data_IF_518042023257
#
_entry.id   IF_518042023257
#
_cell.length_a   1.000
_cell.length_b   1.000
_cell.length_c   1.000
_cell.angle_alpha   90.00
_cell.angle_beta   90.00
_cell.angle_gamma   90.00
#
_symmetry.space_group_name_H-M   'P 1'
#
loop_
_entity.id
_entity.type
_entity.pdbx_description
1 polymer ?
2 polymer ?
3 non-polymer ?
4 non-polymer ?
5 water ?
#
# COMPACT_ATOMS: atom_id res chain seq x y z
N UNK A 3 23.04 -22.61 -14.28
CA UNK A 3 21.69 -22.28 -13.83
C UNK A 3 21.22 -20.91 -14.37
N UNK A 4 19.94 -20.82 -14.70
CA UNK A 4 19.32 -19.57 -15.13
C UNK A 4 18.30 -19.05 -14.10
N UNK A 5 18.28 -19.72 -12.95
CA UNK A 5 17.25 -19.50 -11.95
C UNK A 5 17.32 -18.09 -11.35
N UNK A 6 16.20 -17.61 -10.83
CA UNK A 6 16.23 -16.39 -10.03
C UNK A 6 17.22 -16.59 -8.89
N UNK A 7 17.96 -15.54 -8.58
CA UNK A 7 18.99 -15.61 -7.56
C UNK A 7 18.54 -14.98 -6.26
N UNK A 8 17.71 -13.95 -6.34
CA UNK A 8 17.30 -13.29 -5.12
C UNK A 8 16.07 -12.40 -5.30
N UNK A 9 15.61 -11.88 -4.17
CA UNK A 9 14.37 -11.14 -4.11
C UNK A 9 14.61 -9.92 -3.26
N UNK A 10 14.12 -8.79 -3.75
CA UNK A 10 14.06 -7.59 -2.94
C UNK A 10 12.60 -7.24 -2.67
N UNK A 11 12.33 -6.71 -1.49
CA UNK A 11 10.96 -6.40 -1.07
C UNK A 11 10.92 -4.97 -0.57
N UNK A 12 9.97 -4.18 -1.06
CA UNK A 12 9.80 -2.81 -0.56
C UNK A 12 9.14 -2.80 0.81
N UNK A 13 9.55 -1.85 1.65
CA UNK A 13 8.91 -1.69 2.96
C UNK A 13 7.38 -1.58 2.88
N UNK A 14 6.86 -0.94 1.83
CA UNK A 14 5.40 -0.82 1.71
C UNK A 14 4.69 -2.18 1.71
N UNK A 15 5.32 -3.16 1.09
CA UNK A 15 4.73 -4.50 0.99
C UNK A 15 4.64 -5.12 2.36
N UNK A 16 5.70 -4.98 3.14
CA UNK A 16 5.71 -5.50 4.51
C UNK A 16 4.58 -4.88 5.33
N UNK A 17 4.46 -3.56 5.26
CA UNK A 17 3.44 -2.82 5.97
C UNK A 17 2.03 -3.12 5.45
N UNK A 18 1.88 -3.33 4.14
CA UNK A 18 0.61 -3.69 3.56
C UNK A 18 0.18 -5.09 4.05
N UNK A 19 1.09 -6.05 4.09
CA UNK A 19 0.72 -7.38 4.59
C UNK A 19 0.30 -7.30 6.05
N UNK A 20 1.02 -6.50 6.85
CA UNK A 20 0.68 -6.37 8.25
C UNK A 20 -0.72 -5.71 8.42
N UNK A 21 -0.99 -4.71 7.62
CA UNK A 21 -2.25 -3.97 7.68
C UNK A 21 -3.40 -4.84 7.28
N UNK A 22 -3.16 -5.67 6.28
CA UNK A 22 -4.16 -6.65 5.86
C UNK A 22 -4.53 -7.61 7.01
N UNK A 23 -3.50 -8.17 7.60
CA UNK A 23 -3.67 -9.12 8.71
C UNK A 23 -4.45 -8.48 9.86
N UNK A 24 -4.07 -7.26 10.22
CA UNK A 24 -4.68 -6.52 11.33
C UNK A 24 -6.10 -6.08 11.03
N UNK A 25 -6.32 -5.51 9.86
CA UNK A 25 -7.63 -4.95 9.56
C UNK A 25 -8.71 -6.04 9.40
N UNK A 26 -8.28 -7.25 9.07
CA UNK A 26 -9.24 -8.37 8.96
C UNK A 26 -9.35 -9.11 10.29
N UNK A 27 -8.64 -8.63 11.30
CA UNK A 27 -8.59 -9.27 12.63
C UNK A 27 -8.31 -10.74 12.50
N UNK A 28 -7.27 -11.06 11.75
CA UNK A 28 -6.94 -12.45 11.52
C UNK A 28 -6.40 -13.04 12.85
N UNK A 29 -6.88 -14.23 13.17
CA UNK A 29 -6.68 -14.86 14.47
C UNK A 29 -6.05 -16.23 14.37
N UNK A 30 -5.42 -16.61 15.49
CA UNK A 30 -5.35 -18.01 15.92
C UNK A 30 -4.48 -18.79 14.99
N UNK A 31 -4.93 -19.89 14.35
CA UNK A 31 -3.94 -20.37 13.40
C UNK A 31 -4.18 -19.91 11.95
N UNK A 32 -5.09 -18.97 11.74
CA UNK A 32 -5.45 -18.55 10.40
C UNK A 32 -4.38 -17.64 9.83
N UNK A 33 -4.42 -17.45 8.52
CA UNK A 33 -3.45 -16.59 7.83
C UNK A 33 -4.23 -15.67 6.92
N UNK A 34 -3.65 -14.55 6.52
CA UNK A 34 -4.20 -13.78 5.38
C UNK A 34 -3.35 -14.05 4.14
N UNK A 35 -3.98 -13.86 2.98
CA UNK A 35 -3.41 -14.20 1.68
C UNK A 35 -3.65 -13.01 0.72
N UNK A 36 -2.69 -12.71 -0.13
CA UNK A 36 -2.92 -11.74 -1.18
C UNK A 36 -1.99 -11.90 -2.35
N UNK A 37 -2.02 -10.89 -3.19
CA UNK A 37 -1.23 -10.81 -4.41
C UNK A 37 -0.02 -9.89 -4.22
N UNK A 38 1.12 -10.28 -4.78
CA UNK A 38 2.23 -9.33 -4.92
C UNK A 38 2.46 -8.88 -6.37
N UNK A 39 2.89 -7.63 -6.49
CA UNK A 39 3.18 -6.96 -7.74
C UNK A 39 4.63 -6.46 -7.76
N UNK A 40 5.21 -6.37 -8.95
CA UNK A 40 6.55 -5.86 -9.09
C UNK A 40 7.13 -6.26 -10.41
N UNK A 41 8.38 -6.76 -10.39
CA UNK A 41 9.05 -7.10 -11.65
C UNK A 41 9.88 -8.33 -11.46
N UNK A 42 9.56 -9.37 -12.21
CA UNK A 42 10.23 -10.65 -12.08
C UNK A 42 10.95 -11.02 -13.37
N UNK A 43 11.30 -10.03 -14.19
CA UNK A 43 11.87 -10.33 -15.49
C UNK A 43 13.42 -10.46 -15.52
N UNK A 44 14.04 -10.47 -14.34
CA UNK A 44 15.48 -10.62 -14.19
C UNK A 44 15.82 -11.63 -13.10
N UNK A 45 17.10 -11.85 -12.81
CA UNK A 45 17.50 -12.82 -11.78
C UNK A 45 17.17 -12.29 -10.37
N UNK A 46 16.95 -10.98 -10.28
CA UNK A 46 16.45 -10.36 -9.06
C UNK A 46 14.98 -10.03 -9.25
N UNK A 47 14.13 -10.73 -8.51
CA UNK A 47 12.72 -10.36 -8.47
C UNK A 47 12.55 -9.19 -7.51
N UNK A 48 11.92 -8.11 -7.98
CA UNK A 48 11.65 -6.93 -7.14
C UNK A 48 10.18 -6.87 -6.79
N UNK A 49 9.89 -7.02 -5.51
CA UNK A 49 8.54 -6.97 -5.03
C UNK A 49 8.22 -5.56 -4.54
N UNK A 50 7.33 -4.83 -5.22
CA UNK A 50 7.14 -3.43 -4.91
C UNK A 50 5.72 -3.02 -4.51
N UNK A 51 4.73 -3.89 -4.70
CA UNK A 51 3.39 -3.57 -4.21
C UNK A 51 2.59 -4.87 -3.95
N UNK A 52 1.33 -4.74 -3.54
CA UNK A 52 0.53 -5.89 -3.16
C UNK A 52 -0.91 -5.48 -2.99
N UNK A 53 -1.80 -6.47 -2.94
CA UNK A 53 -3.17 -6.23 -2.49
C UNK A 53 -3.73 -7.48 -1.86
N UNK A 54 -4.65 -7.28 -0.95
CA UNK A 54 -5.28 -8.37 -0.21
C UNK A 54 -6.28 -9.16 -1.05
N UNK A 55 -6.47 -10.43 -0.69
CA UNK A 55 -7.49 -11.25 -1.33
C UNK A 55 -8.48 -11.79 -0.32
N UNK A 56 -9.74 -11.92 -0.73
CA UNK A 56 -10.63 -12.78 0.08
C UNK A 56 -10.16 -14.22 -0.03
N UNK A 57 -10.09 -14.87 1.11
CA UNK A 57 -9.49 -16.22 1.13
C UNK A 57 -10.09 -16.95 2.30
N UNK A 58 -10.45 -18.22 2.09
CA UNK A 58 -10.98 -19.05 3.19
C UNK A 58 -10.38 -20.44 3.08
N UNK A 59 -10.06 -21.07 4.22
CA UNK A 59 -9.58 -22.43 4.18
C UNK A 59 -10.14 -23.22 5.37
N UNK A 60 -10.23 -24.52 5.15
CA UNK A 60 -10.81 -25.44 6.13
C UNK A 60 -9.76 -25.90 7.11
N UNK A 61 -9.99 -25.60 8.38
CA UNK A 61 -9.13 -26.04 9.46
C UNK A 61 -8.97 -27.57 9.48
N UNK A 62 -10.08 -28.25 9.26
CA UNK A 62 -10.14 -29.71 9.38
C UNK A 62 -9.59 -30.39 8.16
N UNK A 63 -9.21 -29.61 7.14
CA UNK A 63 -8.78 -30.22 5.89
C UNK A 63 -7.95 -29.26 5.01
N UNK A 64 -6.64 -29.50 5.01
CA UNK A 64 -5.66 -28.72 4.25
C UNK A 64 -5.96 -28.66 2.77
N UNK A 65 -6.67 -29.66 2.26
CA UNK A 65 -6.97 -29.72 0.85
C UNK A 65 -8.10 -28.79 0.44
N UNK A 66 -8.85 -28.28 1.40
CA UNK A 66 -10.01 -27.44 1.14
C UNK A 66 -9.69 -25.95 1.36
N UNK A 67 -9.71 -25.18 0.28
CA UNK A 67 -9.50 -23.74 0.37
C UNK A 67 -10.16 -23.09 -0.81
N UNK A 68 -10.41 -21.78 -0.68
CA UNK A 68 -11.03 -21.03 -1.75
C UNK A 68 -10.38 -19.68 -1.95
N UNK A 69 -10.04 -19.44 -3.20
CA UNK A 69 -9.61 -18.14 -3.64
C UNK A 69 -10.57 -17.60 -4.66
N UNK A 70 -10.84 -16.31 -4.54
CA UNK A 70 -11.71 -15.62 -5.45
C UNK A 70 -10.98 -15.20 -6.74
N UNK A 71 -11.09 -16.02 -7.78
CA UNK A 71 -10.50 -15.73 -9.11
C UNK A 71 -10.94 -14.40 -9.73
N UNK A 72 -12.23 -14.11 -9.65
CA UNK A 72 -12.77 -12.88 -10.15
C UNK A 72 -12.19 -11.67 -9.42
N UNK A 73 -11.94 -11.82 -8.15
CA UNK A 73 -11.35 -10.73 -7.37
C UNK A 73 -9.95 -10.45 -7.88
N UNK A 74 -9.16 -11.50 -8.10
CA UNK A 74 -7.82 -11.31 -8.67
C UNK A 74 -7.86 -10.51 -9.97
N UNK A 75 -8.73 -10.92 -10.90
CA UNK A 75 -8.79 -10.30 -12.21
C UNK A 75 -9.27 -8.87 -12.15
N UNK A 76 -10.31 -8.65 -11.36
CA UNK A 76 -10.89 -7.32 -11.24
C UNK A 76 -9.99 -6.31 -10.52
N UNK A 77 -9.32 -6.74 -9.45
CA UNK A 77 -8.39 -5.83 -8.76
C UNK A 77 -7.17 -5.58 -9.63
N UNK A 78 -6.62 -6.63 -10.25
CA UNK A 78 -5.44 -6.47 -11.07
C UNK A 78 -5.72 -5.47 -12.20
N UNK A 79 -6.91 -5.55 -12.79
CA UNK A 79 -7.28 -4.65 -13.86
C UNK A 79 -7.29 -3.19 -13.40
N UNK A 80 -7.70 -2.95 -12.18
CA UNK A 80 -7.60 -1.61 -11.63
C UNK A 80 -6.15 -1.23 -11.35
N UNK A 81 -5.35 -2.16 -10.84
CA UNK A 81 -3.93 -1.91 -10.61
C UNK A 81 -3.22 -1.50 -11.91
N UNK A 82 -3.56 -2.17 -13.00
CA UNK A 82 -2.99 -1.89 -14.31
C UNK A 82 -3.30 -0.47 -14.78
N UNK A 83 -4.49 0.02 -14.46
CA UNK A 83 -4.87 1.38 -14.79
C UNK A 83 -4.09 2.40 -14.00
N UNK A 84 -3.63 2.04 -12.81
CA UNK A 84 -2.79 2.96 -12.03
C UNK A 84 -1.34 2.90 -12.46
N UNK A 85 -0.79 1.71 -12.63
CA UNK A 85 0.61 1.60 -12.96
C UNK A 85 0.89 0.27 -13.58
N UNK A 86 0.99 0.26 -14.90
CA UNK A 86 1.27 -0.95 -15.67
C UNK A 86 2.69 -1.54 -15.42
N UNK A 87 3.57 -0.79 -14.79
CA UNK A 87 4.92 -1.29 -14.57
C UNK A 87 4.97 -2.34 -13.46
N UNK A 88 3.95 -2.34 -12.60
CA UNK A 88 3.92 -3.26 -11.47
C UNK A 88 3.03 -4.44 -11.86
N UNK A 89 3.70 -5.49 -12.32
CA UNK A 89 3.04 -6.69 -12.83
C UNK A 89 2.67 -7.64 -11.72
N UNK A 90 1.72 -8.52 -11.99
CA UNK A 90 1.34 -9.54 -11.06
C UNK A 90 2.40 -10.64 -11.12
N UNK A 91 3.16 -10.83 -10.05
CA UNK A 91 4.29 -11.71 -10.06
C UNK A 91 4.19 -12.87 -9.07
N UNK A 92 3.16 -12.88 -8.24
CA UNK A 92 2.98 -13.95 -7.27
C UNK A 92 1.98 -13.65 -6.19
N UNK A 93 2.19 -14.25 -5.03
CA UNK A 93 1.26 -14.11 -3.93
C UNK A 93 2.02 -14.11 -2.61
N UNK A 94 1.33 -13.71 -1.56
CA UNK A 94 1.91 -13.71 -0.23
C UNK A 94 0.93 -14.32 0.73
N UNK A 95 1.46 -14.80 1.85
CA UNK A 95 0.60 -15.02 3.00
C UNK A 95 1.34 -14.78 4.31
N UNK A 96 0.58 -14.71 5.39
CA UNK A 96 1.14 -14.30 6.68
C UNK A 96 1.80 -15.46 7.46
N UNK A 97 1.76 -16.68 6.94
CA UNK A 97 2.56 -17.75 7.50
C UNK A 97 2.24 -18.07 8.96
N UNK A 98 3.25 -18.13 9.85
CA UNK A 98 4.64 -17.72 9.63
C UNK A 98 5.45 -18.68 8.80
N UNK A 99 4.89 -19.84 8.44
CA UNK A 99 5.65 -20.93 7.78
C UNK A 99 4.89 -21.41 6.55
N UNK A 100 5.61 -22.09 5.65
CA UNK A 100 4.98 -22.83 4.56
C UNK A 100 3.92 -23.76 5.10
N UNK A 101 2.80 -23.80 4.38
CA UNK A 101 1.67 -24.66 4.73
C UNK A 101 1.48 -25.74 3.68
N UNK A 102 0.81 -26.82 4.06
CA UNK A 102 0.63 -27.97 3.15
C UNK A 102 -0.02 -27.62 1.79
N UNK A 103 -1.00 -26.72 1.79
CA UNK A 103 -1.72 -26.38 0.57
C UNK A 103 -0.94 -25.42 -0.35
N UNK A 104 0.23 -24.96 0.06
CA UNK A 104 0.86 -23.85 -0.66
C UNK A 104 1.28 -24.22 -2.08
N UNK A 105 1.77 -25.45 -2.33
CA UNK A 105 2.15 -25.79 -3.69
C UNK A 105 0.92 -25.82 -4.61
N UNK A 106 -0.22 -26.25 -4.08
CA UNK A 106 -1.47 -26.23 -4.86
C UNK A 106 -2.01 -24.84 -5.07
N UNK A 107 -1.95 -24.02 -4.05
CA UNK A 107 -2.40 -22.64 -4.20
C UNK A 107 -1.52 -21.96 -5.27
N UNK A 108 -0.23 -22.20 -5.16
CA UNK A 108 0.74 -21.65 -6.09
C UNK A 108 0.41 -22.02 -7.54
N UNK A 109 -0.11 -23.23 -7.76
CA UNK A 109 -0.48 -23.65 -9.10
C UNK A 109 -1.61 -22.78 -9.64
N UNK A 110 -2.54 -22.36 -8.79
CA UNK A 110 -3.54 -21.38 -9.21
C UNK A 110 -2.92 -20.05 -9.67
N UNK A 111 -2.00 -19.49 -8.92
CA UNK A 111 -1.45 -18.20 -9.29
C UNK A 111 -0.66 -18.28 -10.59
N UNK A 112 -0.21 -19.47 -10.92
CA UNK A 112 0.54 -19.72 -12.12
C UNK A 112 -0.28 -19.33 -13.35
N UNK A 113 -1.60 -19.39 -13.23
CA UNK A 113 -2.51 -18.97 -14.31
C UNK A 113 -2.59 -17.44 -14.47
N UNK A 114 -1.99 -16.69 -13.55
CA UNK A 114 -2.11 -15.24 -13.56
C UNK A 114 -0.79 -14.53 -13.75
N UNK A 115 0.32 -15.25 -13.57
CA UNK A 115 1.62 -14.63 -13.65
C UNK A 115 2.30 -15.03 -14.96
N UNK A 116 3.16 -14.14 -15.48
CA UNK A 116 3.99 -14.45 -16.66
C UNK A 116 5.23 -15.23 -16.24
N UNK A 117 5.76 -14.87 -15.08
CA UNK A 117 6.84 -15.58 -14.45
C UNK A 117 6.38 -16.83 -13.68
N UNK A 118 7.33 -17.69 -13.32
CA UNK A 118 7.08 -18.73 -12.34
C UNK A 118 6.69 -18.03 -11.01
N UNK A 119 5.48 -18.26 -10.49
CA UNK A 119 5.08 -17.36 -9.39
C UNK A 119 5.99 -17.36 -8.16
N UNK A 120 6.19 -16.18 -7.58
CA UNK A 120 6.90 -16.03 -6.34
C UNK A 120 5.90 -16.12 -5.20
N UNK A 121 6.18 -16.97 -4.23
CA UNK A 121 5.48 -16.94 -2.95
C UNK A 121 6.32 -16.16 -1.95
N UNK A 122 5.74 -15.10 -1.40
CA UNK A 122 6.33 -14.34 -0.32
C UNK A 122 5.61 -14.61 1.00
N UNK A 123 6.27 -15.24 1.95
CA UNK A 123 5.70 -15.34 3.28
C UNK A 123 6.16 -14.12 4.08
N UNK A 124 5.19 -13.34 4.58
CA UNK A 124 5.52 -12.21 5.45
C UNK A 124 5.07 -12.57 6.86
N UNK A 125 6.05 -12.71 7.74
CA UNK A 125 5.78 -13.06 9.12
C UNK A 125 5.36 -11.82 9.86
N UNK A 126 4.07 -11.54 9.80
CA UNK A 126 3.54 -10.32 10.41
C UNK A 126 3.61 -10.33 11.93
N UNK A 127 3.77 -11.50 12.53
CA UNK A 127 4.05 -11.59 13.97
C UNK A 127 5.49 -11.18 14.30
N UNK A 128 6.37 -11.31 13.32
CA UNK A 128 7.76 -10.86 13.42
C UNK A 128 8.58 -11.54 14.54
N UNK A 129 8.42 -12.85 14.69
CA UNK A 129 9.13 -13.60 15.73
C UNK A 129 10.47 -14.13 15.26
N UNK A 130 10.70 -14.07 13.96
CA UNK A 130 11.93 -14.61 13.37
C UNK A 130 13.19 -13.92 13.85
N UNK A 131 14.32 -14.55 13.58
CA UNK A 131 15.60 -13.99 13.97
C UNK A 131 15.94 -12.78 13.12
N UNK A 132 15.72 -12.91 11.81
CA UNK A 132 16.16 -11.91 10.85
C UNK A 132 15.02 -11.18 10.20
N UNK A 133 15.01 -11.17 8.87
CA UNK A 133 13.94 -10.55 8.12
C UNK A 133 12.63 -11.29 8.33
N UNK A 134 11.53 -10.55 8.38
CA UNK A 134 10.23 -11.19 8.49
C UNK A 134 9.74 -11.73 7.14
N UNK A 135 10.65 -12.00 6.21
CA UNK A 135 10.26 -12.49 4.88
C UNK A 135 11.00 -13.76 4.49
N UNK A 136 10.26 -14.68 3.88
CA UNK A 136 10.81 -15.83 3.19
C UNK A 136 10.19 -15.93 1.81
N UNK A 137 11.06 -16.13 0.82
CA UNK A 137 10.67 -16.17 -0.58
C UNK A 137 10.92 -17.53 -1.21
N UNK A 138 9.96 -17.99 -2.02
CA UNK A 138 10.02 -19.31 -2.65
C UNK A 138 9.49 -19.26 -4.08
N UNK A 139 10.13 -20.00 -4.98
CA UNK A 139 9.54 -20.36 -6.26
C UNK A 139 9.49 -21.91 -6.34
N UNK A 140 8.47 -22.42 -7.01
CA UNK A 140 8.24 -23.84 -7.15
C UNK A 140 9.14 -24.40 -8.25
N UNK A 141 9.83 -25.52 -7.97
CA UNK A 141 10.64 -26.19 -8.98
C UNK A 141 10.39 -27.69 -8.92
N UNK A 142 10.79 -28.40 -9.98
CA UNK A 142 10.72 -29.86 -10.00
C UNK A 142 11.99 -30.47 -9.41
N UNK A 143 11.82 -31.57 -8.69
CA UNK A 143 12.93 -32.40 -8.23
C UNK A 143 12.51 -33.86 -8.16
N UNK A 151 11.29 -36.93 -9.01
CA UNK A 151 10.53 -35.99 -9.85
C UNK A 151 9.23 -35.51 -9.20
N UNK A 152 9.32 -34.43 -8.42
CA UNK A 152 8.16 -33.82 -7.79
C UNK A 152 8.32 -32.30 -7.62
N UNK A 153 7.21 -31.60 -7.50
CA UNK A 153 7.27 -30.18 -7.22
C UNK A 153 7.74 -29.92 -5.79
N UNK A 154 8.65 -28.97 -5.64
CA UNK A 154 9.04 -28.46 -4.34
C UNK A 154 9.37 -26.96 -4.42
N UNK A 155 9.39 -26.31 -3.27
CA UNK A 155 9.70 -24.88 -3.22
C UNK A 155 11.17 -24.69 -3.08
N UNK A 156 11.72 -23.80 -3.89
CA UNK A 156 13.10 -23.36 -3.72
C UNK A 156 13.11 -22.07 -2.94
N UNK A 157 13.90 -22.06 -1.88
CA UNK A 157 14.09 -20.91 -1.01
C UNK A 157 15.06 -19.89 -1.59
N UNK A 158 14.60 -18.66 -1.77
CA UNK A 158 15.45 -17.62 -2.36
C UNK A 158 15.80 -16.57 -1.31
N UNK A 159 17.05 -16.07 -1.34
CA UNK A 159 17.41 -15.02 -0.39
C UNK A 159 16.66 -13.68 -0.66
N UNK A 160 16.34 -13.00 0.42
CA UNK A 160 15.59 -11.76 0.43
C UNK A 160 16.41 -10.64 1.00
N UNK A 161 16.16 -9.44 0.52
CA UNK A 161 16.61 -8.26 1.21
C UNK A 161 15.49 -7.24 1.12
N UNK A 162 15.49 -6.29 2.04
CA UNK A 162 14.54 -5.19 2.04
C UNK A 162 15.24 -4.01 1.39
N UNK A 163 14.63 -3.46 0.35
CA UNK A 163 15.21 -2.32 -0.35
C UNK A 163 14.12 -1.37 -0.78
N UNK A 164 14.47 -0.09 -0.89
CA UNK A 164 13.48 0.95 -1.17
C UNK A 164 13.99 1.91 -2.22
N UNK A 165 13.09 2.35 -3.07
CA UNK A 165 13.36 3.46 -3.95
C UNK A 165 13.38 4.74 -3.12
N UNK A 166 13.81 5.84 -3.72
CA UNK A 166 14.12 7.02 -2.94
C UNK A 166 12.86 7.50 -2.19
N UNK A 167 11.72 7.50 -2.86
CA UNK A 167 10.45 7.97 -2.27
C UNK A 167 10.17 7.28 -0.95
N UNK A 168 10.21 5.94 -0.98
CA UNK A 168 9.95 5.14 0.18
C UNK A 168 11.03 5.29 1.25
N UNK A 169 12.29 5.36 0.83
CA UNK A 169 13.38 5.59 1.78
C UNK A 169 13.11 6.86 2.58
N UNK A 170 12.74 7.91 1.85
CA UNK A 170 12.41 9.18 2.47
C UNK A 170 11.25 8.96 3.43
N UNK A 171 10.21 8.31 2.94
CA UNK A 171 9.05 8.03 3.78
C UNK A 171 9.39 7.25 5.05
N UNK A 172 10.11 6.15 4.93
CA UNK A 172 10.48 5.34 6.10
C UNK A 172 11.30 6.16 7.12
N UNK A 173 12.28 6.90 6.62
CA UNK A 173 13.12 7.70 7.51
C UNK A 173 12.26 8.70 8.26
N UNK A 174 11.34 9.34 7.54
CA UNK A 174 10.44 10.27 8.19
C UNK A 174 9.60 9.60 9.28
N UNK A 175 9.15 8.37 9.01
CA UNK A 175 8.32 7.66 9.99
C UNK A 175 9.09 7.21 11.24
N UNK A 176 10.37 6.91 11.09
CA UNK A 176 11.15 6.41 12.21
C UNK A 176 11.94 7.52 12.94
N UNK A 177 11.66 8.77 12.57
CA UNK A 177 12.43 9.92 13.08
C UNK A 177 12.46 9.96 14.60
N UNK A 178 11.28 9.94 15.22
CA UNK A 178 11.16 10.03 16.67
C UNK A 178 11.88 8.87 17.37
N UNK A 179 11.81 7.68 16.79
CA UNK A 179 12.53 6.52 17.33
C UNK A 179 14.02 6.71 17.19
N UNK A 180 14.45 7.27 16.06
CA UNK A 180 15.88 7.40 15.82
C UNK A 180 16.50 8.37 16.82
N UNK A 181 15.82 9.49 17.04
CA UNK A 181 16.22 10.48 18.06
C UNK A 181 16.47 9.83 19.43
N UNK A 182 15.46 9.10 19.91
CA UNK A 182 15.52 8.40 21.18
C UNK A 182 16.74 7.46 21.28
N UNK A 183 17.06 6.79 20.17
CA UNK A 183 18.13 5.79 20.13
C UNK A 183 19.47 6.32 19.62
N UNK B 25 -4.88 23.89 15.84
CA UNK B 25 -5.56 22.97 16.77
C UNK B 25 -6.01 21.70 16.07
N UNK B 26 -6.17 21.75 14.74
CA UNK B 26 -6.57 20.56 13.97
C UNK B 26 -5.38 19.76 13.50
N UNK B 27 -5.50 18.44 13.51
CA UNK B 27 -4.40 17.58 13.08
C UNK B 27 -4.88 16.41 12.22
N UNK B 28 -4.18 16.21 11.11
CA UNK B 28 -4.33 15.05 10.25
C UNK B 28 -3.23 14.03 10.62
N UNK B 29 -3.65 12.87 11.12
CA UNK B 29 -2.72 11.78 11.41
C UNK B 29 -2.62 10.87 10.19
N UNK B 30 -1.42 10.69 9.66
CA UNK B 30 -1.28 9.92 8.45
C UNK B 30 -0.59 8.61 8.79
N UNK B 31 -1.14 7.51 8.32
CA UNK B 31 -0.54 6.23 8.62
C UNK B 31 0.66 5.91 7.73
N UNK B 32 1.38 4.88 8.13
CA UNK B 32 2.56 4.48 7.41
C UNK B 32 2.22 4.14 5.96
N UNK B 33 1.23 3.29 5.72
CA UNK B 33 0.98 2.91 4.35
C UNK B 33 0.42 4.08 3.55
N UNK B 34 -0.32 4.97 4.21
CA UNK B 34 -0.90 6.11 3.49
C UNK B 34 0.24 7.01 2.99
N UNK B 35 1.21 7.28 3.85
CA UNK B 35 2.28 8.20 3.46
C UNK B 35 3.12 7.56 2.34
N UNK B 36 3.46 6.28 2.49
CA UNK B 36 4.30 5.62 1.49
C UNK B 36 3.57 5.52 0.19
N UNK B 37 2.26 5.27 0.21
CA UNK B 37 1.54 5.18 -1.07
C UNK B 37 1.47 6.54 -1.75
N UNK B 38 1.27 7.59 -0.99
CA UNK B 38 1.20 8.94 -1.60
C UNK B 38 2.55 9.34 -2.19
N UNK B 39 3.65 9.06 -1.49
CA UNK B 39 4.99 9.38 -2.04
C UNK B 39 5.28 8.52 -3.26
N UNK B 40 4.90 7.24 -3.20
CA UNK B 40 5.13 6.34 -4.31
C UNK B 40 4.36 6.74 -5.52
N UNK B 41 3.10 7.05 -5.32
CA UNK B 41 2.24 7.40 -6.41
C UNK B 41 2.70 8.75 -7.05
N UNK B 42 2.98 9.72 -6.22
CA UNK B 42 3.44 11.00 -6.73
C UNK B 42 4.68 10.85 -7.58
N UNK B 43 5.66 10.10 -7.08
CA UNK B 43 6.90 9.90 -7.82
C UNK B 43 6.63 9.16 -9.12
N UNK B 44 5.73 8.17 -9.10
CA UNK B 44 5.49 7.39 -10.31
C UNK B 44 4.84 8.24 -11.40
N UNK B 45 4.07 9.25 -10.99
CA UNK B 45 3.32 10.08 -11.91
C UNK B 45 4.14 11.16 -12.62
N UNK B 46 5.27 11.49 -12.02
CA UNK B 46 6.15 12.57 -12.54
C UNK B 46 6.39 12.39 -14.04
N UNK B 47 6.24 13.48 -14.84
CA UNK B 47 6.05 14.88 -14.47
C UNK B 47 4.59 15.33 -14.32
N UNK B 48 3.64 14.41 -14.42
CA UNK B 48 2.21 14.77 -14.29
C UNK B 48 1.77 14.83 -12.83
N UNK B 49 0.73 15.60 -12.59
CA UNK B 49 0.03 15.57 -11.32
C UNK B 49 -0.74 14.28 -11.19
N UNK B 50 -0.79 13.72 -9.99
CA UNK B 50 -1.67 12.57 -9.74
C UNK B 50 -2.63 12.89 -8.63
N UNK B 51 -3.62 12.03 -8.45
CA UNK B 51 -4.57 12.22 -7.39
C UNK B 51 -5.10 10.89 -6.89
N UNK B 52 -5.58 10.90 -5.66
CA UNK B 52 -6.29 9.74 -5.13
C UNK B 52 -7.14 10.14 -3.96
N UNK B 53 -7.75 9.13 -3.35
CA UNK B 53 -8.64 9.33 -2.24
C UNK B 53 -7.99 8.88 -0.96
N UNK B 54 -8.32 9.58 0.12
CA UNK B 54 -7.84 9.21 1.45
C UNK B 54 -8.94 8.57 2.25
N UNK B 55 -8.62 7.48 2.96
CA UNK B 55 -9.60 6.71 3.70
C UNK B 55 -9.27 6.75 5.14
N UNK B 56 -10.29 6.81 5.97
CA UNK B 56 -10.01 6.92 7.38
C UNK B 56 -11.19 7.21 8.29
N UNK B 57 -10.93 7.97 9.35
CA UNK B 57 -11.92 8.25 10.36
C UNK B 57 -11.84 9.68 10.83
N UNK B 58 -12.98 10.33 10.91
CA UNK B 58 -13.04 11.61 11.58
C UNK B 58 -13.20 11.31 13.07
N UNK B 59 -12.16 11.58 13.85
CA UNK B 59 -12.12 11.15 15.23
C UNK B 59 -12.90 12.16 16.10
N UNK B 60 -12.63 13.43 15.87
CA UNK B 60 -13.41 14.48 16.50
C UNK B 60 -13.22 15.72 15.64
N UNK B 61 -13.65 16.87 16.15
CA UNK B 61 -13.63 18.11 15.37
C UNK B 61 -12.22 18.56 15.00
N UNK B 62 -11.23 18.12 15.75
CA UNK B 62 -9.86 18.57 15.53
C UNK B 62 -8.94 17.46 15.05
N UNK B 63 -9.52 16.32 14.68
CA UNK B 63 -8.72 15.13 14.41
C UNK B 63 -9.25 14.24 13.30
N UNK B 64 -8.40 14.04 12.30
CA UNK B 64 -8.70 13.18 11.18
C UNK B 64 -7.62 12.10 11.17
N UNK B 65 -8.00 10.83 11.16
CA UNK B 65 -7.06 9.74 10.91
C UNK B 65 -7.17 9.32 9.46
N UNK B 66 -6.03 9.38 8.78
CA UNK B 66 -5.91 8.83 7.45
C UNK B 66 -5.20 7.49 7.55
N UNK B 67 -5.93 6.40 7.35
CA UNK B 67 -5.33 5.07 7.58
C UNK B 67 -4.83 4.43 6.28
N UNK B 68 -5.28 4.94 5.13
CA UNK B 68 -4.96 4.34 3.85
C UNK B 68 -5.41 5.31 2.78
N UNK B 69 -4.94 5.07 1.57
CA UNK B 69 -5.32 5.85 0.40
C UNK B 69 -5.43 4.93 -0.78
N UNK B 70 -6.09 5.36 -1.84
CA UNK B 70 -5.86 4.72 -3.12
C UNK B 70 -5.81 5.70 -4.28
N UNK B 71 -5.03 5.31 -5.29
CA UNK B 71 -4.80 6.10 -6.48
C UNK B 71 -5.98 6.07 -7.42
N UNK B 72 -6.24 7.22 -8.03
CA UNK B 72 -7.22 7.35 -9.10
C UNK B 72 -6.44 7.29 -10.42
N UNK B 73 -7.04 6.75 -11.48
CA UNK B 73 -6.30 6.70 -12.73
C UNK B 73 -6.09 8.10 -13.31
N UNK B 74 -5.01 8.30 -14.04
CA UNK B 74 -4.77 9.53 -14.83
C UNK B 74 -5.92 9.80 -15.79
N UNK B 75 -6.35 11.05 -15.85
CA UNK B 75 -7.44 11.46 -16.71
C UNK B 75 -6.93 12.56 -17.65
N UNK B 76 -7.49 12.63 -18.84
CA UNK B 76 -7.14 13.69 -19.78
C UNK B 76 -7.41 15.07 -19.21
N UNK B 77 -8.48 15.18 -18.42
CA UNK B 77 -8.91 16.44 -17.82
C UNK B 77 -7.89 17.08 -16.84
N UNK B 78 -6.92 16.31 -16.39
CA UNK B 78 -6.01 16.77 -15.35
C UNK B 78 -6.69 16.61 -14.01
N UNK B 79 -6.07 17.07 -12.92
CA UNK B 79 -6.67 16.88 -11.60
C UNK B 79 -7.83 17.85 -11.33
N UNK B 80 -9.04 17.30 -11.24
CA UNK B 80 -10.24 18.08 -10.95
C UNK B 80 -11.36 17.12 -10.55
N UNK B 81 -12.55 17.65 -10.26
CA UNK B 81 -13.67 16.78 -9.92
C UNK B 81 -13.99 15.81 -11.05
N UNK B 82 -13.74 16.25 -12.29
CA UNK B 82 -13.91 15.41 -13.48
C UNK B 82 -13.01 14.17 -13.49
N UNK B 83 -11.86 14.27 -12.84
CA UNK B 83 -10.89 13.17 -12.80
C UNK B 83 -11.38 12.01 -11.95
N UNK B 84 -12.29 12.30 -11.03
CA UNK B 84 -12.86 11.28 -10.19
C UNK B 84 -13.76 10.40 -11.03
N UNK B 85 -13.31 9.16 -11.22
CA UNK B 85 -14.03 8.14 -11.96
C UNK B 85 -14.86 7.39 -10.95
N UNK B 86 -16.17 7.63 -10.98
CA UNK B 86 -17.04 7.08 -9.94
C UNK B 86 -17.20 5.56 -10.12
N UNK B 87 -17.04 5.05 -11.34
CA UNK B 87 -17.13 3.61 -11.52
C UNK B 87 -15.91 2.92 -10.91
N UNK B 88 -14.72 3.45 -11.19
CA UNK B 88 -13.47 2.98 -10.57
C UNK B 88 -13.57 3.08 -9.07
N UNK B 89 -13.99 4.24 -8.57
CA UNK B 89 -14.06 4.42 -7.13
C UNK B 89 -15.00 3.42 -6.46
N UNK B 90 -16.17 3.20 -7.04
CA UNK B 90 -17.14 2.32 -6.41
C UNK B 90 -16.63 0.86 -6.36
N UNK B 91 -16.02 0.43 -7.45
CA UNK B 91 -15.44 -0.88 -7.54
C UNK B 91 -14.31 -1.06 -6.53
N UNK B 92 -13.38 -0.10 -6.51
CA UNK B 92 -12.28 -0.12 -5.56
C UNK B 92 -12.81 -0.15 -4.14
N UNK B 93 -13.78 0.70 -3.81
CA UNK B 93 -14.33 0.75 -2.43
C UNK B 93 -15.02 -0.55 -2.05
N UNK B 94 -15.76 -1.12 -2.97
CA UNK B 94 -16.42 -2.38 -2.68
C UNK B 94 -15.41 -3.51 -2.44
N UNK B 95 -14.37 -3.56 -3.25
CA UNK B 95 -13.40 -4.63 -3.12
C UNK B 95 -12.55 -4.47 -1.85
N UNK B 96 -12.34 -3.23 -1.40
CA UNK B 96 -11.60 -3.00 -0.16
C UNK B 96 -12.42 -3.48 1.03
N UNK B 97 -13.72 -3.21 0.99
CA UNK B 97 -14.67 -3.77 1.98
C UNK B 97 -14.57 -5.27 2.19
N UNK B 98 -14.56 -5.99 1.07
CA UNK B 98 -14.42 -7.45 1.05
C UNK B 98 -13.15 -7.97 1.70
N UNK B 99 -12.13 -7.13 1.84
CA UNK B 99 -10.86 -7.54 2.48
C UNK B 99 -10.56 -6.71 3.71
N UNK B 100 -11.62 -6.18 4.32
CA UNK B 100 -11.52 -5.68 5.68
C UNK B 100 -11.24 -4.21 5.82
N UNK B 101 -11.32 -3.46 4.73
CA UNK B 101 -11.08 -2.03 4.82
C UNK B 101 -12.39 -1.31 4.43
N UNK B 102 -13.14 -0.86 5.43
CA UNK B 102 -14.41 -0.21 5.18
C UNK B 102 -14.45 1.19 5.82
N UNK B 103 -13.39 1.95 5.60
CA UNK B 103 -13.26 3.29 6.14
C UNK B 103 -13.84 4.33 5.16
N UNK B 104 -14.42 5.36 5.75
CA UNK B 104 -14.94 6.56 5.08
C UNK B 104 -13.89 7.25 4.21
N UNK B 105 -14.30 7.77 3.07
CA UNK B 105 -13.45 8.73 2.34
C UNK B 105 -13.36 10.02 3.18
N UNK B 106 -12.18 10.32 3.70
CA UNK B 106 -12.01 11.49 4.57
C UNK B 106 -11.36 12.65 3.81
N UNK B 107 -11.09 12.47 2.53
CA UNK B 107 -10.60 13.55 1.68
C UNK B 107 -9.89 13.02 0.47
N UNK B 108 -8.97 13.82 -0.07
CA UNK B 108 -8.25 13.48 -1.30
C UNK B 108 -6.81 14.01 -1.23
N UNK B 109 -5.91 13.43 -2.02
CA UNK B 109 -4.55 13.95 -2.13
C UNK B 109 -4.25 14.15 -3.60
N UNK B 110 -3.34 15.08 -3.85
CA UNK B 110 -2.82 15.23 -5.19
C UNK B 110 -1.39 15.75 -5.14
N UNK B 111 -0.67 15.53 -6.23
CA UNK B 111 0.74 15.92 -6.29
C UNK B 111 0.88 17.23 -7.09
N UNK B 112 1.89 17.98 -6.68
CA UNK B 112 2.34 19.20 -7.31
C UNK B 112 3.82 19.00 -7.57
N UNK B 113 4.17 18.26 -8.63
CA UNK B 113 5.58 17.95 -8.91
C UNK B 113 6.43 19.21 -9.19
N UNK B 114 7.27 19.57 -8.24
CA UNK B 114 8.18 20.68 -8.40
C UNK B 114 7.69 22.03 -7.95
N UNK B 115 6.40 22.19 -7.68
CA UNK B 115 5.93 23.53 -7.37
C UNK B 115 5.27 23.73 -6.00
N UNK B 116 5.52 22.82 -5.06
CA UNK B 116 5.14 23.04 -3.69
C UNK B 116 3.66 22.77 -3.39
N UNK B 117 3.34 22.90 -2.12
CA UNK B 117 2.05 22.50 -1.57
C UNK B 117 1.15 23.68 -1.29
N UNK B 118 0.09 23.78 -2.08
CA UNK B 118 -0.90 24.83 -1.97
C UNK B 118 -2.07 24.39 -2.81
N UNK B 119 -3.16 25.14 -2.76
CA UNK B 119 -4.31 24.87 -3.62
C UNK B 119 -4.46 25.93 -4.68
N UNK B 120 -4.48 25.49 -5.93
CA UNK B 120 -4.83 26.38 -7.04
C UNK B 120 -6.30 26.66 -7.03
N UNK B 121 -6.75 27.59 -7.87
CA UNK B 121 -8.18 27.85 -7.98
C UNK B 121 -8.96 26.61 -8.35
N UNK B 122 -8.47 25.83 -9.30
CA UNK B 122 -9.13 24.58 -9.64
C UNK B 122 -9.11 23.61 -8.43
N UNK B 123 -8.00 23.56 -7.68
CA UNK B 123 -7.95 22.70 -6.47
C UNK B 123 -9.01 23.13 -5.45
N UNK B 124 -9.20 24.42 -5.32
CA UNK B 124 -10.19 24.93 -4.39
C UNK B 124 -11.59 24.50 -4.79
N UNK B 125 -11.84 24.52 -6.09
CA UNK B 125 -13.12 24.04 -6.63
C UNK B 125 -13.32 22.55 -6.36
N UNK B 126 -12.27 21.78 -6.54
CA UNK B 126 -12.34 20.35 -6.26
C UNK B 126 -12.69 20.14 -4.80
N UNK B 127 -11.98 20.86 -3.93
CA UNK B 127 -12.13 20.72 -2.49
C UNK B 127 -13.52 21.14 -2.10
N UNK B 128 -14.08 22.12 -2.80
CA UNK B 128 -15.42 22.57 -2.47
C UNK B 128 -16.42 21.43 -2.78
N UNK B 129 -16.17 20.69 -3.83
CA UNK B 129 -17.02 19.57 -4.13
C UNK B 129 -16.94 18.51 -3.02
N UNK B 130 -15.73 18.27 -2.49
CA UNK B 130 -15.54 17.29 -1.43
C UNK B 130 -16.21 17.78 -0.17
N UNK B 131 -16.10 19.08 0.09
CA UNK B 131 -16.64 19.67 1.30
C UNK B 131 -18.15 19.61 1.32
N UNK B 132 -18.75 19.74 0.14
CA UNK B 132 -20.21 19.66 -0.01
C UNK B 132 -20.71 18.23 0.24
N UNK B 133 -19.91 17.24 -0.14
CA UNK B 133 -20.24 15.88 0.20
C UNK B 133 -20.06 15.60 1.70
N UNK B 134 -19.00 16.15 2.27
CA UNK B 134 -18.67 15.96 3.69
C UNK B 134 -17.86 17.12 4.15
N UNK B 135 -18.43 17.93 5.05
CA UNK B 135 -17.84 19.24 5.35
C UNK B 135 -16.50 19.11 6.05
N UNK B 136 -16.23 17.92 6.60
CA UNK B 136 -14.96 17.64 7.28
C UNK B 136 -13.78 17.27 6.35
N UNK B 137 -14.06 17.07 5.06
CA UNK B 137 -13.04 16.62 4.10
C UNK B 137 -11.75 17.44 4.11
N UNK B 138 -10.65 16.73 3.91
CA UNK B 138 -9.30 17.32 3.90
C UNK B 138 -8.62 17.14 2.54
N UNK B 139 -7.94 18.20 2.09
CA UNK B 139 -7.09 18.13 0.88
C UNK B 139 -5.61 18.06 1.27
N UNK B 140 -4.97 16.96 0.90
CA UNK B 140 -3.54 16.82 1.09
C UNK B 140 -2.85 17.08 -0.23
N UNK B 141 -1.71 17.76 -0.14
CA UNK B 141 -0.88 18.04 -1.30
C UNK B 141 0.52 17.62 -0.98
N UNK B 142 1.13 16.87 -1.90
CA UNK B 142 2.51 16.39 -1.73
C UNK B 142 3.35 16.80 -2.95
N UNK B 143 4.62 17.10 -2.72
CA UNK B 143 5.53 17.43 -3.82
C UNK B 143 6.62 16.34 -3.95
N UNK B 144 6.50 15.49 -4.96
CA UNK B 144 7.43 14.34 -5.09
C UNK B 144 8.80 14.76 -5.59
N UNK B 145 8.91 15.93 -6.23
CA UNK B 145 10.23 16.41 -6.66
C UNK B 145 11.01 17.03 -5.52
N UNK B 146 10.38 17.84 -4.71
CA UNK B 146 11.10 18.54 -3.67
C UNK B 146 11.21 17.68 -2.42
N UNK B 147 10.44 16.62 -2.33
CA UNK B 147 10.60 15.69 -1.22
C UNK B 147 11.96 14.99 -1.33
N UNK B 148 12.82 15.15 -0.34
CA UNK B 148 14.16 14.55 -0.37
C UNK B 148 14.43 13.94 0.99
N UNK B 149 15.44 13.10 1.07
CA UNK B 149 15.80 12.45 2.33
C UNK B 149 15.97 13.54 3.36
N UNK B 150 15.20 13.42 4.43
CA UNK B 150 15.21 14.38 5.53
C UNK B 150 14.16 15.45 5.38
N UNK B 151 13.52 15.51 4.21
CA UNK B 151 12.50 16.53 3.92
C UNK B 151 11.37 15.98 3.04
N UNK B 152 10.26 15.66 3.69
CA UNK B 152 9.02 15.36 3.02
C UNK B 152 8.26 16.68 2.83
N UNK B 153 7.85 16.97 1.62
CA UNK B 153 7.18 18.21 1.33
C UNK B 153 5.70 17.92 1.11
N UNK B 154 4.93 18.18 2.15
CA UNK B 154 3.54 17.81 2.20
C UNK B 154 2.79 18.81 3.06
N UNK B 155 1.51 19.02 2.76
CA UNK B 155 0.66 19.84 3.58
C UNK B 155 -0.79 19.34 3.48
N UNK B 156 -1.63 19.82 4.37
CA UNK B 156 -3.03 19.43 4.46
C UNK B 156 -3.86 20.69 4.60
N UNK B 157 -4.99 20.77 3.89
CA UNK B 157 -5.80 21.97 3.88
C UNK B 157 -7.27 21.71 4.06
N UNK B 158 -7.93 22.74 4.58
CA UNK B 158 -9.39 22.84 4.53
C UNK B 158 -9.77 24.25 4.07
N UNK B 159 -11.01 24.40 3.59
CA UNK B 159 -11.47 25.74 3.19
C UNK B 159 -11.97 26.50 4.39
N UNK B 160 -11.86 27.83 4.37
CA UNK B 160 -12.34 28.60 5.50
C UNK B 160 -13.86 28.63 5.43
N UNK B 161 -14.52 28.55 6.60
CA UNK B 161 -15.96 28.76 6.66
C UNK B 161 -16.32 30.25 6.85
N UNK B 193 -12.74 40.14 2.31
CA UNK B 193 -11.27 40.14 2.25
C UNK B 193 -10.66 38.85 2.79
N UNK B 194 -11.46 37.87 3.16
CA UNK B 194 -10.89 36.67 3.77
C UNK B 194 -10.23 35.72 2.77
N UNK B 195 -9.22 35.01 3.25
CA UNK B 195 -8.58 33.95 2.49
C UNK B 195 -9.57 32.77 2.34
N UNK B 196 -9.30 31.88 1.40
CA UNK B 196 -10.23 30.82 1.08
C UNK B 196 -9.91 29.52 1.83
N UNK B 197 -8.65 29.34 2.24
CA UNK B 197 -8.25 28.08 2.87
C UNK B 197 -7.10 28.19 3.84
N UNK B 198 -6.92 27.14 4.63
CA UNK B 198 -5.90 27.14 5.68
C UNK B 198 -5.31 25.77 5.85
N UNK B 199 -4.16 25.73 6.54
CA UNK B 199 -3.34 24.55 6.70
C UNK B 199 -3.56 23.89 8.07
N UNK B 200 -3.60 22.55 8.11
CA UNK B 200 -3.73 21.78 9.34
C UNK B 200 -2.41 21.12 9.72
N UNK B 201 -2.19 20.85 11.01
CA UNK B 201 -0.99 20.12 11.39
C UNK B 201 -1.07 18.69 10.84
N UNK B 202 0.07 18.13 10.46
CA UNK B 202 0.16 16.76 10.05
C UNK B 202 1.01 16.02 11.06
N UNK B 203 0.60 14.83 11.46
CA UNK B 203 1.44 14.00 12.31
C UNK B 203 1.33 12.58 11.75
N UNK B 204 2.19 11.69 12.22
CA UNK B 204 2.19 10.31 11.74
C UNK B 204 1.93 9.39 12.88
N UNK B 205 1.05 8.42 12.65
CA UNK B 205 0.74 7.40 13.64
C UNK B 205 1.27 6.07 13.13
N UNK B 206 1.99 5.37 13.99
CA UNK B 206 2.49 4.04 13.67
C UNK B 206 2.37 3.17 14.89
N UNK B 207 2.01 1.91 14.68
CA UNK B 207 1.98 0.94 15.78
C UNK B 207 3.36 0.43 16.11
N UNK B 208 3.48 -0.21 17.26
CA UNK B 208 4.72 -0.84 17.63
C UNK B 208 5.10 -1.91 16.58
N UNK B 209 4.12 -2.69 16.14
CA UNK B 209 4.37 -3.68 15.09
C UNK B 209 4.88 -3.05 13.80
N UNK B 210 4.29 -1.92 13.43
CA UNK B 210 4.74 -1.19 12.26
C UNK B 210 6.14 -0.63 12.42
N UNK B 211 6.44 -0.12 13.61
CA UNK B 211 7.79 0.38 13.88
C UNK B 211 8.84 -0.71 13.69
N UNK B 212 8.59 -1.88 14.26
CA UNK B 212 9.53 -2.97 14.08
C UNK B 212 9.66 -3.33 12.60
N UNK B 213 8.55 -3.34 11.90
CA UNK B 213 8.56 -3.71 10.48
C UNK B 213 9.39 -2.71 9.67
N UNK B 214 9.23 -1.42 9.95
CA UNK B 214 9.96 -0.39 9.19
C UNK B 214 11.49 -0.50 9.41
N UNK B 215 11.89 -1.01 10.57
CA UNK B 215 13.30 -1.06 10.91
C UNK B 215 14.09 -2.11 10.13
N UNK B 216 13.41 -2.97 9.35
CA UNK B 216 14.12 -3.92 8.51
C UNK B 216 14.84 -3.25 7.33
N UNK B 217 14.36 -2.07 6.93
CA UNK B 217 15.14 -1.26 6.01
C UNK B 217 16.40 -0.83 6.77
N UNK B 218 17.57 -1.12 6.22
CA UNK B 218 18.82 -0.78 6.93
C UNK B 218 18.85 -1.48 8.30
N UNK B 219 18.50 -2.76 8.33
CA UNK B 219 18.38 -3.49 9.58
C UNK B 219 19.68 -3.54 10.42
N UNK B 220 20.84 -3.66 9.76
CA UNK B 220 22.13 -3.64 10.48
C UNK B 220 22.28 -2.37 11.34
N UNK B 221 21.94 -1.22 10.76
CA UNK B 221 22.08 0.08 11.43
C UNK B 221 21.16 0.23 12.66
X LIG C 1 -0.33 2.78 -16.15
X LIG C 1 1.06 3.05 -16.16
X LIG C 1 -1.04 3.80 -17.01
X LIG C 1 -1.92 3.06 -17.86
X LIG C 1 -0.53 1.78 -16.53
X LIG C 1 -0.72 2.84 -15.12
X LIG C 1 1.52 2.39 -15.60
X LIG C 1 -0.33 4.37 -17.60
X LIG C 1 -1.62 4.50 -16.39
X LIG C 1 -2.40 3.67 -18.44
X LIG D 1 -0.17 -15.60 11.07
X LIG D 1 -0.63 -16.18 9.84
X LIG D 1 -0.73 -16.39 12.27
X LIG D 1 -2.16 -16.24 12.49
X LIG D 1 0.92 -15.61 11.10
X LIG D 1 -0.50 -14.56 11.13
X LIG D 1 -0.28 -15.68 9.09
X LIG D 1 -0.20 -16.07 13.17
X LIG D 1 -0.51 -17.45 12.11
X LIG D 1 -2.43 -16.76 13.25
X LIG E 1 -13.45 -17.64 -1.62
X LIG E 1 -14.32 -17.53 -2.77
X LIG E 1 -13.15 -16.27 -1.01
X LIG E 1 -14.13 -15.90 -0.02
X LIG E 1 -12.51 -18.12 -1.91
X LIG E 1 -13.92 -18.27 -0.86
X LIG E 1 -14.49 -18.41 -3.12
X LIG E 1 -12.15 -16.28 -0.55
X LIG E 1 -13.14 -15.52 -1.81
X LIG E 1 -13.91 -15.03 0.33
X LIG F 1 3.59 -27.46 0.66
X LIG F 1 2.70 -26.91 -0.29
X LIG F 1 4.68 -26.47 0.99
X LIG F 1 5.94 -27.13 1.23
X LIG F 1 3.03 -27.72 1.57
X LIG F 1 4.02 -28.39 0.27
X LIG F 1 2.00 -27.55 -0.50
X LIG F 1 4.40 -25.91 1.89
X LIG F 1 4.79 -25.77 0.17
X LIG F 1 6.62 -26.47 1.44
X LIG G 1 -2.90 -0.44 -5.62
X LIG G 1 -2.39 -1.70 -5.17
X LIG G 1 -2.25 -0.05 -6.95
X LIG G 1 -1.31 1.01 -6.74
X LIG G 1 -3.98 -0.51 -5.75
X LIG G 1 -2.70 0.34 -4.87
X LIG G 1 -2.80 -1.94 -4.34
X LIG G 1 -1.74 -0.92 -7.37
X LIG G 1 -3.02 0.27 -7.65
X LIG G 1 -0.90 1.24 -7.58
X LIG H 1 -7.26 -23.40 12.67
X LIG H 1 -6.65 -24.33 13.60
X LIG H 1 -8.16 -22.41 13.39
X LIG H 1 -7.34 -21.54 14.19
X LIG H 1 -6.48 -22.86 12.13
X LIG H 1 -7.84 -23.96 11.94
X LIG H 1 -6.09 -24.95 13.11
X LIG H 1 -8.87 -22.93 14.02
X LIG H 1 -8.72 -21.82 12.66
X LIG H 1 -7.90 -20.90 14.65
X LIG I 1 -1.65 -1.37 11.19
X LIG I 1 -0.82 -2.32 10.51
X LIG I 1 -2.80 -0.94 10.30
X LIG I 1 -3.80 -1.97 10.24
X LIG I 1 -1.05 -0.49 11.47
X LIG I 1 -2.05 -1.81 12.11
X LIG I 1 -0.10 -2.59 11.09
X LIG I 1 -3.25 -0.02 10.70
X LIG I 1 -2.42 -0.72 9.30
X LIG I 1 -4.53 -1.68 9.67
X LIG J 1 7.66 -8.77 -17.41
X LIG J 1 6.42 -8.58 -18.12
X LIG J 1 8.24 -7.41 -17.01
X LIG J 1 7.85 -6.98 -15.70
X LIG J 1 8.37 -9.30 -18.06
X LIG J 1 7.49 -9.38 -16.53
X LIG J 1 6.06 -9.44 -18.38
X LIG J 1 7.94 -6.66 -17.74
X LIG J 1 9.33 -7.48 -17.04
X LIG J 1 8.26 -6.12 -15.51
X LIG K 1 -11.44 -0.60 -13.94
X LIG K 1 -10.92 -1.93 -13.88
X LIG K 1 -12.67 -0.40 -13.09
X LIG K 1 -13.35 0.72 -13.68
X LIG K 1 -10.66 0.10 -13.60
X LIG K 1 -11.66 -0.35 -14.98
X LIG K 1 -10.14 -2.00 -14.43
X LIG K 1 -13.31 -1.29 -13.13
X LIG K 1 -12.41 -0.19 -12.06
X LIG K 1 -14.16 0.90 -13.18
X LIG L 1 -5.01 -23.55 10.10
X LIG L 1 -5.83 -24.68 10.42
X LIG L 1 -5.82 -22.53 9.30
X LIG L 1 -7.22 -22.85 9.37
X LIG L 1 -4.65 -23.08 11.02
X LIG L 1 -4.15 -23.87 9.51
X LIG L 1 -5.31 -25.32 10.92
X LIG L 1 -5.50 -22.54 8.26
X LIG L 1 -5.66 -21.53 9.70
X LIG L 1 -7.73 -22.20 8.86
X LIG M 1 3.30 -15.70 18.21
X LIG M 1 2.61 -16.19 17.05
X LIG M 1 2.94 -14.24 18.54
X LIG M 1 3.90 -13.75 19.49
X LIG M 1 4.37 -15.78 18.06
X LIG M 1 3.03 -16.33 19.07
X LIG M 1 2.86 -17.10 16.89
X LIG M 1 1.93 -14.18 18.95
X LIG M 1 2.98 -13.64 17.63
X LIG M 1 3.70 -12.83 19.70
X LIG N 1 -8.96 -26.69 -3.79
X LIG N 1 -9.89 -26.67 -2.68
X LIG N 1 -9.52 -25.92 -4.98
X LIG N 1 -10.01 -24.62 -4.61
X LIG N 1 -8.02 -26.25 -3.48
X LIG N 1 -8.77 -27.72 -4.08
X LIG N 1 -9.51 -27.17 -1.94
X LIG N 1 -10.34 -26.50 -5.43
X LIG N 1 -8.75 -25.82 -5.74
X LIG N 1 -10.35 -24.17 -5.38
X LIG O 1 -13.92 -22.96 5.14
X LIG O 1 -14.08 -24.02 6.10
X LIG O 1 -14.46 -23.34 3.76
X LIG O 1 -15.21 -22.22 3.24
X LIG O 1 -12.86 -22.71 5.07
X LIG O 1 -14.45 -22.08 5.50
X LIG O 1 -13.73 -23.74 6.95
X LIG O 1 -13.63 -23.57 3.09
X LIG O 1 -15.09 -24.22 3.83
X LIG O 1 -15.56 -22.45 2.36
X LIG P 1 -6.03 3.98 -17.27
X LIG P 1 -7.35 4.42 -16.87
X LIG P 1 -4.94 4.94 -16.79
X LIG P 1 -5.00 6.22 -17.45
X LIG P 1 -5.85 2.99 -16.84
X LIG P 1 -5.98 3.89 -18.35
X LIG P 1 -8.00 3.79 -17.19
X LIG P 1 -3.96 4.48 -16.98
X LIG P 1 -5.03 5.08 -15.71
X LIG P 1 -4.28 6.79 -17.11
X LIG Q 1 6.31 -25.71 -10.83
X LIG Q 1 4.87 -25.64 -11.00
X LIG Q 1 6.95 -24.64 -11.68
X LIG Q 1 5.94 -23.65 -11.93
X LIG Q 1 6.67 -26.70 -11.13
X LIG Q 1 6.57 -25.56 -9.78
X LIG Q 1 4.45 -26.32 -10.46
X LIG Q 1 7.80 -24.19 -11.16
X LIG Q 1 7.30 -25.06 -12.63
X LIG Q 1 6.31 -22.94 -12.48
X LIG R 1 12.28 -25.44 2.60
X LIG R 1 12.58 -24.59 1.47
X LIG R 1 11.56 -26.73 2.17
X LIG R 1 10.71 -26.48 1.04
X LIG R 1 13.20 -25.69 3.12
X LIG R 1 11.64 -24.89 3.29
X LIG R 1 13.03 -23.79 1.78
X LIG R 1 12.31 -27.48 1.90
X LIG R 1 10.98 -27.11 3.00
X LIG R 1 10.27 -27.30 0.79
X LIG S 1 12.76 -13.86 -16.50
X LIG S 1 12.31 -13.29 -17.74
X LIG S 1 14.28 -14.08 -16.65
X LIG S 1 14.96 -14.18 -15.38
X LIG S 1 12.26 -14.82 -16.31
X LIG S 1 12.56 -13.18 -15.66
X LIG S 1 11.36 -13.13 -17.69
X LIG S 1 14.69 -13.25 -17.22
X LIG S 1 14.44 -14.99 -17.21
X LIG S 1 15.90 -14.30 -15.53
X LIG T 1 1.63 5.68 -12.17
X LIG T 1 0.61 5.81 -11.19
X LIG T 1 1.76 7.04 -12.80
X LIG T 1 0.46 7.53 -13.13
X LIG T 1 2.57 5.38 -11.70
X LIG T 1 1.36 4.94 -12.93
X LIG T 1 0.47 4.95 -10.76
X LIG T 1 2.25 7.73 -12.10
X LIG T 1 2.38 6.98 -13.71
X LIG T 1 0.54 8.40 -13.54
X LIG U 1 -17.40 12.17 13.63
X LIG U 1 -18.65 12.84 13.78
X LIG U 1 -16.78 12.09 15.01
X LIG U 1 -17.03 13.34 15.65
X LIG U 1 -16.75 12.71 12.95
X LIG U 1 -17.57 11.16 13.23
X LIG U 1 -19.08 12.91 12.91
X LIG U 1 -17.23 11.28 15.58
X LIG U 1 -15.71 11.92 14.93
X LIG U 1 -16.65 13.33 16.54
X LIG V 1 -5.57 12.88 -12.21
X LIG V 1 -6.39 11.74 -12.05
X LIG V 1 -5.53 13.34 -13.65
X LIG V 1 -4.43 12.74 -14.34
X LIG V 1 -5.94 13.69 -11.59
X LIG V 1 -4.55 12.65 -11.87
X LIG V 1 -6.41 11.46 -11.11
X LIG V 1 -6.47 13.07 -14.15
X LIG V 1 -5.44 14.44 -13.70
X LIG V 1 -4.42 13.04 -15.27
X LIG W 1 -15.26 11.26 -4.38
X LIG W 1 -16.09 10.47 -5.25
X LIG W 1 -15.96 11.19 -3.04
X LIG W 1 -16.30 9.80 -2.85
X LIG W 1 -14.26 10.83 -4.33
X LIG W 1 -15.20 12.29 -4.73
X LIG W 1 -15.71 10.47 -6.14
X LIG W 1 -16.86 11.81 -3.04
X LIG W 1 -15.29 11.54 -2.24
X LIG W 1 -16.75 9.69 -2.00
X LIG X 1 -18.66 -5.51 4.05
X LIG X 1 -18.73 -6.91 3.73
X LIG X 1 -17.97 -5.30 5.39
X LIG X 1 -17.92 -3.91 5.73
X LIG X 1 -19.68 -5.10 4.10
X LIG X 1 -18.12 -4.98 3.27
X LIG X 1 -19.17 -7.02 2.86
X LIG X 1 -18.52 -5.85 6.17
X LIG X 1 -16.96 -5.71 5.34
X LIG X 1 -17.48 -3.80 6.58
X LIG Y 1 5.87 21.31 4.20
X LIG Y 1 6.42 19.98 4.26
X LIG Y 1 5.54 21.67 2.76
X LIG Y 1 5.10 23.03 2.63
X LIG Y 1 4.96 21.36 4.81
X LIG Y 1 6.59 22.02 4.60
X LIG Y 1 6.63 19.75 5.18
X LIG Y 1 4.76 21.00 2.38
X LIG Y 1 6.43 21.52 2.14
X LIG Y 1 4.90 23.21 1.70
X LIG Z 1 12.10 11.07 -4.83
X LIG Z 1 11.94 10.47 -6.10
X LIG Z 1 10.87 10.78 -3.99
X LIG Z 1 9.82 11.67 -4.32
X LIG Z 1 12.23 12.15 -4.93
X LIG Z 1 12.99 10.67 -4.33
X LIG Z 1 12.72 10.65 -6.65
X LIG Z 1 11.12 10.88 -2.93
X LIG Z 1 10.56 9.74 -4.15
X LIG Z 1 9.04 11.47 -3.79
X LIG AA 1 -14.92 -8.34 -7.18
X LIG AA 1 -15.03 -9.65 -7.70
X LIG AA 1 -16.29 -7.77 -6.80
X LIG AA 1 -16.50 -6.48 -7.41
X LIG AA 1 -14.29 -8.35 -6.28
X LIG AA 1 -14.45 -7.69 -7.91
X LIG AA 1 -14.15 -9.99 -7.93
X LIG AA 1 -17.07 -8.46 -7.13
X LIG AA 1 -16.36 -7.67 -5.71
X LIG AA 1 -17.37 -6.14 -7.16
X LIG BA 1 -1.11 28.08 1.04
X LIG BA 1 -0.34 27.66 2.17
X LIG BA 1 -0.34 29.06 0.15
X LIG BA 1 -0.27 30.37 0.74
X LIG BA 1 -1.39 27.21 0.44
X LIG BA 1 -2.03 28.56 1.38
X LIG BA 1 -0.86 27.04 2.70
X LIG BA 1 0.68 28.68 -0.01
X LIG BA 1 -0.82 29.13 -0.82
X LIG BA 1 0.23 30.95 0.16
X LIG CA 1 -13.28 -9.00 6.08
X LIG CA 1 -12.76 -8.76 7.39
X LIG CA 1 -14.50 -8.10 5.85
X LIG CA 1 -15.50 -8.70 5.00
X LIG CA 1 -13.56 -10.04 5.98
X LIG CA 1 -12.52 -8.78 5.33
X LIG CA 1 -11.98 -9.32 7.54
X LIG CA 1 -14.96 -7.86 6.82
X LIG CA 1 -14.18 -7.16 5.40
X LIG CA 1 -16.25 -8.09 4.89
X LIG DA 1 -8.26 29.50 11.11
X LIG DA 1 -8.10 30.57 10.16
X LIG DA 1 -9.54 28.71 10.84
X LIG DA 1 -9.50 27.52 11.64
X LIG DA 1 -7.40 28.83 11.05
X LIG DA 1 -8.30 29.91 12.11
X LIG DA 1 -7.28 31.04 10.35
X LIG DA 1 -10.42 29.30 11.10
X LIG DA 1 -9.60 28.44 9.79
X LIG DA 1 -10.30 27.00 11.49
X LIG EA 1 16.48 1.93 12.42
X LIG EA 1 16.44 1.05 11.30
X LIG EA 1 15.93 3.28 12.02
X LIG EA 1 15.70 4.14 13.15
X LIG EA 1 15.90 1.52 13.24
X LIG EA 1 17.52 2.04 12.77
X LIG EA 1 16.79 0.18 11.55
X LIG EA 1 14.99 3.14 11.48
X LIG EA 1 16.63 3.77 11.33
X LIG EA 1 15.35 4.99 12.86
X LIG FA 1 4.72 16.69 10.44
X LIG FA 1 5.72 16.09 11.29
X LIG FA 1 5.25 17.09 9.06
X LIG FA 1 5.13 15.99 8.12
X LIG FA 1 3.89 15.99 10.32
X LIG FA 1 4.33 17.58 10.94
X LIG FA 1 5.33 15.86 12.14
X LIG FA 1 4.68 17.94 8.68
X LIG FA 1 6.29 17.39 9.14
X LIG FA 1 5.47 16.26 7.26
X LIG GA 1 -7.97 37.19 -0.37
X LIG GA 1 -8.53 35.91 -0.75
X LIG GA 1 -8.05 38.20 -1.53
X LIG GA 1 -8.56 39.48 -1.13
X LIG GA 1 -8.52 37.58 0.49
X LIG GA 1 -6.94 37.07 -0.07
X LIG GA 1 -8.47 35.29 0.00
X LIG GA 1 -7.05 38.32 -1.96
X LIG GA 1 -8.69 37.78 -2.31
X LIG GA 1 -8.58 40.07 -1.90
X LIG HA 1 -3.32 21.41 -7.25
#
# INVERSE_FOLDING_TARGET
MGSLQHEKVTIAPLVLLSALDHYERTQTKENKRCVGVILGDANSSTIRVTNSFALPFEEDEKNSDVWFLDHNYIENMNEMCKKINAKEKLIGWYHSGPKLRASDLKINELFKKYTQNNPLLLIVDVKQQGVGLPTDAYVAIEQVKDDGTSTEKTFLHLPCTIEAEEAEEIGVEHLLRDVLEVLFQ
GPERLQRLMMNSKVGSADTGRDDTKETVYISSIALLKMLKHGRAGVPMEVMGLMLGEFVDDYTVNVVDVFAMPQSGTGVSVEAVDDVFQAKMMDMLKQTGRDQMVVGWYHSHPGFGCWLSSVDVNTQKSFEQLNSRAVAVVVDPIQSVKGKVVIDAFRLIDTGALINNLEPRQTTSNTGLLNKANIQALIHGLNRHYYSLNIDYHKTAKETKMLMNLHKEQWQSGLKMYDYEEKEESNLA
EDO C1 O1 C2 O2 H11 H12 HO1 H21 H22 HO2
EDO C1 O1 C2 O2 H11 H12 HO1 H21 H22 HO2
EDO C1 O1 C2 O2 H11 H12 HO1 H21 H22 HO2
EDO C1 O1 C2 O2 H11 H12 HO1 H21 H22 HO2
EDO C1 O1 C2 O2 H11 H12 HO1 H21 H22 HO2
EDO C1 O1 C2 O2 H11 H12 HO1 H21 H22 HO2
EDO C1 O1 C2 O2 H11 H12 HO1 H21 H22 HO2
EDO C1 O1 C2 O2 H11 H12 HO1 H21 H22 HO2
EDO C1 O1 C2 O2 H11 H12 HO1 H21 H22 HO2
EDO C1 O1 C2 O2 H11 H12 HO1 H21 H22 HO2
EDO C1 O1 C2 O2 H11 H12 HO1 H21 H22 HO2
EDO C1 O1 C2 O2 H11 H12 HO1 H21 H22 HO2
EDO C1 O1 C2 O2 H11 H12 HO1 H21 H22 HO2
EDO C1 O1 C2 O2 H11 H12 HO1 H21 H22 HO2
EDO C1 O1 C2 O2 H11 H12 HO1 H21 H22 HO2
EDO C1 O1 C2 O2 H11 H12 HO1 H21 H22 HO2
EDO C1 O1 C2 O2 H11 H12 HO1 H21 H22 HO2
EDO C1 O1 C2 O2 H11 H12 HO1 H21 H22 HO2
EDO C1 O1 C2 O2 H11 H12 HO1 H21 H22 HO2
EDO C1 O1 C2 O2 H11 H12 HO1 H21 H22 HO2
EDO C1 O1 C2 O2 H11 H12 HO1 H21 H22 HO2
EDO C1 O1 C2 O2 H11 H12 HO1 H21 H22 HO2
EDO C1 O1 C2 O2 H11 H12 HO1 H21 H22 HO2
EDO C1 O1 C2 O2 H11 H12 HO1 H21 H22 HO2
EDO C1 O1 C2 O2 H11 H12 HO1 H21 H22 HO2
EDO C1 O1 C2 O2 H11 H12 HO1 H21 H22 HO2
EDO C1 O1 C2 O2 H11 H12 HO1 H21 H22 HO2
EDO C1 O1 C2 O2 H11 H12 HO1 H21 H22 HO2
EDO C1 O1 C2 O2 H11 H12 HO1 H21 H22 HO2
EDO C1 O1 C2 O2 H11 H12 HO1 H21 H22 HO2
EDO C1 O1 C2 O2 H11 H12 HO1 H21 H22 HO2
ZN ZN
#
